data_IF_256019241703
#
_entry.id   IF_256019241703
#
_cell.length_a   1.000
_cell.length_b   1.000
_cell.length_c   1.000
_cell.angle_alpha   90.00
_cell.angle_beta   90.00
_cell.angle_gamma   90.00
#
_symmetry.space_group_name_H-M   'P 1'
#
loop_
_entity.id
_entity.type
_entity.pdbx_description
1 polymer ?
#
# COMPACT_ATOMS: atom_id res chain seq x y z
N UNK A 1 2.80 -10.84 -0.31
CA UNK A 1 1.27 -9.29 0.39
C UNK A 1 1.02 -9.61 1.69
N UNK A 2 -0.28 -10.34 1.50
CA UNK A 2 -1.36 -10.57 2.65
C UNK A 2 -0.71 -10.70 3.97
N UNK A 3 0.48 -11.73 4.37
CA UNK A 3 1.29 -11.27 5.20
C UNK A 3 1.85 -10.52 6.11
N UNK A 4 2.70 -9.81 5.19
CA UNK A 4 3.25 -8.53 5.81
C UNK A 4 2.03 -7.52 6.01
N UNK A 5 0.96 -7.18 5.33
CA UNK A 5 0.07 -6.75 5.73
C UNK A 5 -0.81 -7.09 7.49
N UNK A 6 -0.80 -8.26 6.92
CA UNK A 6 -1.06 -8.82 8.38
C UNK A 6 -0.08 -8.27 9.95
N UNK A 7 0.99 -8.01 9.52
CA UNK A 7 2.28 -7.71 10.50
C UNK A 7 1.68 -6.25 10.37
N UNK A 8 1.84 -5.91 9.81
CA UNK A 8 1.68 -4.28 9.59
C UNK A 8 0.47 -3.89 10.65
N UNK A 9 -0.66 -4.39 10.31
CA UNK A 9 -1.80 -3.87 11.22
C UNK A 9 -1.66 -4.43 12.62
N UNK A 10 -0.73 -6.19 12.69
CA UNK A 10 -0.47 -6.55 14.24
C UNK A 10 0.05 -5.07 15.23
N UNK A 11 0.94 -4.55 14.23
CA UNK A 11 1.99 -3.74 14.54
C UNK A 11 1.01 -2.08 14.61
N UNK A 12 0.00 -2.37 14.90
CA UNK A 12 -0.87 -1.10 15.03
C UNK A 12 -1.30 0.18 14.01
N UNK A 13 -0.65 0.13 12.43
CA UNK A 13 -0.73 0.38 11.77
C UNK A 13 -1.74 0.03 11.22
N UNK A 14 -2.34 1.44 10.05
CA UNK A 14 -3.71 1.89 9.52
C UNK A 14 -3.24 1.98 8.03
N UNK A 15 -2.13 1.90 7.59
CA UNK A 15 -2.08 2.04 6.57
C UNK A 15 -0.12 1.55 5.81
N UNK A 16 -0.78 0.57 4.41
CA UNK A 16 0.86 0.85 3.67
C UNK A 16 1.23 1.69 3.17
N UNK A 17 2.70 2.06 2.91
CA UNK A 17 3.21 2.48 1.95
C UNK A 17 4.11 1.78 1.03
N UNK A 18 4.30 2.13 -0.34
CA UNK A 18 5.63 1.55 -1.06
C UNK A 18 5.60 2.44 -2.48
N UNK A 19 6.94 1.97 -2.79
CA UNK A 19 7.54 2.60 -3.85
C UNK A 19 7.47 1.36 -4.75
N UNK A 20 6.57 1.94 -5.91
CA UNK A 20 6.77 0.58 -7.09
C UNK A 20 7.35 1.19 -8.29
N UNK A 21 7.88 0.33 -8.87
CA UNK A 21 8.61 0.30 -10.28
C UNK A 21 6.90 0.14 -11.23
N UNK A 22 7.24 1.64 -12.30
CA UNK A 22 6.40 1.60 -13.20
C UNK A 22 5.79 0.09 -13.82
N UNK A 23 6.48 -0.93 -14.28
CA UNK A 23 5.70 -2.02 -14.18
C UNK A 23 5.06 -2.68 -13.09
N UNK A 24 5.30 -2.59 -12.21
CA UNK A 24 5.00 -2.98 -10.96
C UNK A 24 3.89 -2.32 -10.51
N UNK A 25 3.24 -1.33 -10.93
CA UNK A 25 2.13 -0.72 -10.45
C UNK A 25 0.74 -1.36 -10.76
N UNK A 26 0.31 -2.04 -12.27
CA UNK A 26 -0.48 -3.09 -12.10
C UNK A 26 -0.63 -3.81 -11.02
N UNK A 27 0.43 -4.37 -10.85
CA UNK A 27 0.39 -5.61 -9.75
C UNK A 27 -0.27 -5.38 -8.31
N UNK A 28 0.42 -4.23 -7.60
CA UNK A 28 0.17 -3.38 -6.54
C UNK A 28 -1.72 -2.57 -6.68
N UNK A 29 -1.41 -2.10 -7.64
CA UNK A 29 -3.32 -2.00 -7.75
C UNK A 29 -4.34 -2.79 -7.61
N UNK A 30 -3.80 -3.84 -7.93
CA UNK A 30 -4.92 -5.60 -8.05
C UNK A 30 -4.65 -6.07 -6.63
N UNK A 31 -3.60 -5.22 -5.51
CA UNK A 31 -4.02 -5.23 -4.11
C UNK A 31 -4.47 -4.35 -3.48
N UNK A 32 -5.20 -3.67 -4.68
CA UNK A 32 -5.70 -2.44 -3.65
C UNK A 32 -4.88 -1.27 -2.73
N UNK A 33 -3.69 -1.33 -4.00
CA UNK A 33 -2.57 0.40 -3.64
C UNK A 33 -3.29 0.88 -4.40
N UNK A 34 -3.07 2.18 -4.15
CA UNK A 34 -3.67 3.64 -4.86
C UNK A 34 -2.27 4.19 -5.28
N UNK A 35 -1.86 4.47 -6.22
CA UNK A 35 -0.42 5.43 -7.26
C UNK A 35 -1.40 6.74 -6.71
N UNK A 36 -0.38 7.67 -6.07
CA UNK A 36 -0.09 8.92 -5.84
C UNK A 36 0.79 9.66 -6.52
N UNK A 37 2.15 9.53 -6.67
CA UNK A 37 2.86 10.30 -7.50
C UNK A 37 4.01 9.46 -7.88
N UNK A 38 5.06 10.19 -8.72
CA UNK A 38 6.21 9.91 -9.14
C UNK A 38 6.88 10.60 -7.69
N UNK A 39 8.24 9.34 -7.77
CA UNK A 39 9.12 9.59 -6.93
C UNK A 39 10.39 8.88 -7.18
N UNK A 40 11.41 10.01 -7.16
CA UNK A 40 13.00 10.34 -7.43
C UNK A 40 13.61 9.71 -6.49
N UNK A 41 13.90 8.46 -6.00
CA UNK A 41 14.87 7.44 -5.18
C UNK A 41 16.63 8.07 -5.81
N UNK A 42 17.02 8.62 -5.01
CA UNK A 42 18.74 9.10 -4.57
C UNK A 42 19.20 7.31 -4.50
N UNK A 43 20.03 7.09 -5.76
CA UNK A 43 20.81 5.91 -5.56
C UNK A 43 22.21 6.54 -5.23
N UNK A 44 23.93 5.55 -4.56
CA UNK A 44 24.46 5.70 -4.28
C UNK A 44 25.26 6.43 -6.08
N UNK A 45 26.54 7.07 -6.48
CA UNK A 45 26.88 6.81 -7.28
C UNK A 45 26.24 8.62 -7.59
N UNK A 46 25.33 9.21 -7.37
CA UNK A 46 24.36 10.30 -7.75
C UNK A 46 23.36 9.73 -8.83
N UNK A 47 23.09 8.56 -9.25
CA UNK A 47 21.92 8.12 -9.43
C UNK A 47 20.79 8.52 -9.39
N UNK A 48 19.45 8.80 -9.82
CA UNK A 48 18.17 8.86 -9.61
C UNK A 48 17.59 7.38 -10.29
N UNK A 49 16.51 6.40 -8.95
CA UNK A 49 15.73 5.78 -9.39
C UNK A 49 14.38 6.32 -9.67
N UNK A 50 13.50 6.70 -10.66
CA UNK A 50 12.52 7.04 -11.24
C UNK A 50 10.96 6.00 -10.49
N UNK A 51 10.55 6.09 -9.46
CA UNK A 51 9.32 5.02 -8.99
C UNK A 51 7.87 5.77 -8.98
N UNK A 52 6.83 5.09 -8.42
CA UNK A 52 5.56 5.55 -7.94
C UNK A 52 5.05 5.23 -6.80
N UNK A 53 5.22 6.41 -5.77
CA UNK A 53 4.64 5.99 -4.35
C UNK A 53 3.00 5.53 -4.89
N UNK A 54 2.95 4.41 -3.99
CA UNK A 54 2.01 3.57 -4.10
C UNK A 54 1.25 3.64 -2.47
N UNK A 55 -0.02 3.84 -2.32
CA UNK A 55 -0.41 3.20 -0.56
C UNK A 55 -1.90 2.62 -0.58
N UNK A 56 -1.90 2.20 0.56
CA UNK A 56 -2.86 0.82 0.51
C UNK A 56 -3.98 1.19 2.07
N UNK A 57 -4.93 1.97 2.31
CA UNK A 57 -5.45 1.37 3.64
C UNK A 57 -5.78 0.17 4.02
N UNK A 58 -5.21 -0.36 5.42
CA UNK A 58 -5.32 -1.41 5.87
C UNK A 58 -6.16 -2.04 7.17
N UNK A 59 -7.28 -1.04 7.05
CA UNK A 59 -8.57 -1.26 7.98
C UNK A 59 -9.16 -2.23 7.04
N UNK A 60 -9.01 -3.39 7.71
CA UNK A 60 -10.19 -4.55 7.52
C UNK A 60 -11.45 -3.98 7.17
N UNK A 61 -12.04 -4.61 6.17
CA UNK A 61 -13.35 -4.85 6.05
C UNK A 61 -14.49 -5.34 7.82
N UNK A 62 -14.28 -4.58 8.99
CA UNK A 62 -14.29 -4.88 10.14
C UNK A 62 -15.85 -6.04 9.53
N UNK A 63 -16.36 -6.68 10.66
CA UNK A 63 -17.39 -7.69 10.23
C UNK A 63 -18.93 -6.19 9.71
N UNK A 64 -19.19 -6.03 9.36
CA UNK A 64 -20.42 -5.76 8.75
C UNK A 64 -21.47 -6.03 10.27
N UNK A 65 -21.47 -5.82 11.18
CA UNK A 65 -22.61 -5.72 12.03
C UNK A 65 -23.88 -5.36 11.30
N UNK A 66 -24.57 -6.15 10.75
CA UNK A 66 -26.06 -6.10 10.69
C UNK A 66 -26.85 -5.73 11.80
N UNK A 67 -26.97 -4.77 12.13
CA UNK A 67 -28.14 -3.73 12.78
C UNK A 67 -29.45 -4.95 12.71
N UNK A 68 -29.78 -5.43 13.46
CA UNK A 68 -31.07 -6.20 13.64
C UNK A 68 -32.24 -5.08 13.96
N UNK A 69 -32.98 -4.77 12.86
CA UNK A 69 -34.05 -3.99 12.96
C UNK A 69 -34.90 -4.40 14.09
N UNK A 70 -35.34 -3.46 15.32
CA UNK A 70 -35.95 -3.77 16.14
C UNK A 70 -37.75 -3.70 15.77
#
# INVERSE_FOLDING_TARGET
>A
MGLIEAEIVAAGFRTASLTATLSGVPLYARLGYCATQSVALGLPEGLSFVGIAMTKDLIAAGPMITAKAA
#
